data_IF_055628294747
#
_entry.id   IF_055628294747
#
_cell.length_a   1.000
_cell.length_b   1.000
_cell.length_c   1.000
_cell.angle_alpha   90.00
_cell.angle_beta   90.00
_cell.angle_gamma   90.00
#
_symmetry.space_group_name_H-M   'P 1'
#
loop_
_entity.id
_entity.type
_entity.pdbx_description
1 polymer ?
#
# COMPACT_ATOMS: atom_id res chain seq x y z
N UNK A 1 -31.77 -52.92 -58.80
CA UNK A 1 -31.36 -51.46 -59.82
C UNK A 1 -31.37 -50.32 -58.83
N UNK A 2 -30.63 -50.35 -58.03
CA UNK A 2 -29.66 -48.30 -58.27
C UNK A 2 -30.34 -47.56 -57.49
N UNK A 3 -29.37 -47.68 -56.29
CA UNK A 3 -29.31 -45.78 -55.96
C UNK A 3 -30.48 -45.34 -55.61
N UNK A 4 -30.84 -44.22 -54.54
CA UNK A 4 -29.77 -43.34 -53.95
C UNK A 4 -30.14 -42.37 -52.81
N UNK A 5 -29.48 -42.79 -51.83
CA UNK A 5 -28.80 -41.51 -51.32
C UNK A 5 -29.23 -40.13 -51.02
N UNK A 6 -29.96 -39.38 -49.45
CA UNK A 6 -28.99 -38.92 -49.35
C UNK A 6 -29.11 -38.82 -47.46
N UNK A 7 -28.09 -38.78 -46.66
CA UNK A 7 -27.89 -38.35 -45.50
C UNK A 7 -27.46 -36.83 -45.30
N UNK A 8 -28.36 -35.98 -44.49
CA UNK A 8 -28.30 -34.27 -44.05
C UNK A 8 -28.22 -34.63 -42.65
N UNK A 9 -27.28 -34.70 -41.98
CA UNK A 9 -27.07 -34.89 -40.36
C UNK A 9 -26.60 -32.78 -40.40
N UNK A 10 -28.06 -32.42 -39.99
CA UNK A 10 -27.82 -30.88 -39.33
C UNK A 10 -26.81 -30.77 -38.47
N UNK A 11 -25.66 -31.08 -38.51
CA UNK A 11 -24.68 -30.36 -37.75
C UNK A 11 -24.46 -28.92 -37.62
N UNK A 12 -25.31 -28.00 -37.15
CA UNK A 12 -25.18 -26.79 -37.32
C UNK A 12 -24.29 -26.64 -36.22
N UNK A 13 -22.57 -26.62 -36.97
CA UNK A 13 -21.59 -26.14 -36.29
C UNK A 13 -21.78 -24.55 -35.82
N UNK A 14 -22.28 -24.10 -34.46
CA UNK A 14 -22.21 -22.77 -34.33
C UNK A 14 -20.72 -22.30 -33.88
N UNK A 15 -20.05 -22.22 -34.75
CA UNK A 15 -18.57 -22.12 -34.68
C UNK A 15 -18.66 -20.65 -33.88
N UNK A 16 -18.80 -20.85 -32.85
CA UNK A 16 -18.49 -19.54 -31.98
C UNK A 16 -17.32 -19.34 -31.44
N UNK A 17 -16.60 -18.91 -32.49
CA UNK A 17 -15.32 -18.14 -32.17
C UNK A 17 -15.50 -17.39 -30.05
N UNK A 18 -15.16 -18.45 -29.11
CA UNK A 18 -14.73 -17.95 -27.96
C UNK A 18 -14.03 -16.75 -28.55
N UNK A 19 -14.09 -15.71 -28.28
CA UNK A 19 -13.48 -14.12 -28.19
C UNK A 19 -12.28 -14.79 -27.29
N UNK A 20 -10.95 -15.10 -27.93
CA UNK A 20 -10.10 -15.30 -26.82
C UNK A 20 -10.33 -14.05 -25.88
N UNK A 21 -10.79 -13.88 -24.49
CA UNK A 21 -10.92 -13.28 -23.19
C UNK A 21 -9.40 -13.42 -23.07
N UNK A 22 -8.18 -12.37 -23.72
CA UNK A 22 -7.04 -12.55 -23.33
C UNK A 22 -7.11 -11.85 -22.28
N UNK A 23 -7.53 -12.64 -20.82
CA UNK A 23 -7.67 -12.54 -19.41
C UNK A 23 -6.17 -12.63 -19.51
N UNK A 24 -5.52 -11.51 -19.49
CA UNK A 24 -4.54 -11.59 -19.35
C UNK A 24 -3.60 -12.20 -17.89
N UNK A 25 -3.48 -13.34 -17.91
CA UNK A 25 -2.46 -14.18 -17.13
C UNK A 25 -1.17 -13.57 -16.72
N UNK A 26 -1.09 -12.88 -15.17
CA UNK A 26 -0.21 -12.33 -14.82
C UNK A 26 0.69 -13.43 -14.29
N UNK A 27 1.86 -13.28 -15.87
CA UNK A 27 2.67 -14.32 -15.64
C UNK A 27 4.13 -13.71 -14.68
N UNK A 28 4.19 -12.66 -14.12
CA UNK A 28 5.16 -11.91 -13.27
C UNK A 28 5.07 -12.77 -11.82
N UNK A 29 6.14 -13.17 -11.54
CA UNK A 29 6.44 -13.39 -10.04
C UNK A 29 6.38 -12.30 -8.70
N UNK A 30 5.89 -12.57 -7.90
CA UNK A 30 5.34 -11.86 -7.21
C UNK A 30 6.33 -12.23 -5.63
N UNK A 31 6.54 -11.09 -4.32
CA UNK A 31 6.90 -11.60 -3.18
C UNK A 31 5.76 -12.33 -2.35
N UNK A 32 6.14 -13.43 -2.46
CA UNK A 32 5.23 -14.44 -1.72
C UNK A 32 4.47 -13.95 -0.57
N UNK A 33 3.21 -14.08 -0.10
CA UNK A 33 2.56 -13.23 1.40
C UNK A 33 2.80 -11.52 1.31
N UNK A 34 3.39 -11.01 0.06
CA UNK A 34 3.30 -9.38 0.43
C UNK A 34 2.09 -8.54 -0.67
N UNK A 35 1.38 -8.06 0.24
CA UNK A 35 0.51 -7.16 -0.41
C UNK A 35 0.84 -5.72 0.27
N UNK A 36 1.11 -4.72 -1.45
CA UNK A 36 0.67 -3.21 -1.19
C UNK A 36 -0.64 -2.76 -1.18
N UNK A 37 -1.21 -1.69 -0.39
CA UNK A 37 -2.53 -1.10 -0.22
C UNK A 37 -2.59 -0.18 -0.32
N UNK A 38 -2.42 1.08 -1.34
CA UNK A 38 -2.60 2.46 -1.35
C UNK A 38 -3.94 3.22 -0.95
N UNK A 39 -3.74 4.17 0.24
CA UNK A 39 -4.89 4.50 1.01
C UNK A 39 -5.18 5.40 0.23
N UNK A 40 -7.02 6.13 -0.31
CA UNK A 40 -7.29 6.99 -0.64
C UNK A 40 -7.25 8.63 -0.05
N UNK A 41 -6.69 9.60 -0.80
CA UNK A 41 -6.28 10.69 -0.58
C UNK A 41 -7.28 11.62 0.56
N UNK A 42 -6.76 12.00 1.59
CA UNK A 42 -7.88 12.41 2.70
C UNK A 42 -8.38 11.61 3.33
N UNK A 43 -7.97 10.69 3.38
CA UNK A 43 -8.11 9.36 4.59
C UNK A 43 -7.15 10.08 6.18
N UNK A 44 -7.98 9.51 6.61
CA UNK A 44 -7.01 10.09 8.31
C UNK A 44 -6.56 8.60 8.83
N UNK A 45 -5.38 9.17 9.71
CA UNK A 45 -4.27 8.01 9.92
C UNK A 45 -5.14 6.86 11.21
N UNK A 46 -6.07 7.66 11.73
CA UNK A 46 -6.70 7.49 12.83
C UNK A 46 -7.77 5.87 11.86
N UNK A 47 -8.47 6.48 10.96
CA UNK A 47 -9.49 5.45 9.73
C UNK A 47 -8.16 4.29 9.22
N UNK A 48 -7.08 4.76 8.99
CA UNK A 48 -6.21 3.95 8.53
C UNK A 48 -5.90 2.62 9.25
N UNK A 49 -5.32 3.39 10.89
CA UNK A 49 -5.62 2.35 11.79
C UNK A 49 -6.91 1.55 12.25
N UNK A 50 -7.78 1.80 12.01
CA UNK A 50 -8.70 0.83 12.07
C UNK A 50 -9.30 0.34 10.88
N UNK A 51 -9.08 0.49 9.81
CA UNK A 51 -8.84 -0.44 8.72
C UNK A 51 -7.67 -1.74 8.82
N UNK A 52 -6.35 -1.34 9.16
CA UNK A 52 -5.51 -2.19 9.38
C UNK A 52 -5.87 -2.82 10.83
N UNK A 53 -6.71 -2.73 11.99
CA UNK A 53 -7.41 -3.48 12.97
C UNK A 53 -8.04 -4.74 12.27
N UNK A 54 -8.93 -4.39 11.14
CA UNK A 54 -10.08 -4.99 10.91
C UNK A 54 -9.91 -6.54 10.33
N UNK A 55 -8.24 -6.26 10.04
CA UNK A 55 -7.65 -7.51 9.74
C UNK A 55 -6.65 -7.94 10.79
N UNK A 56 -6.64 -9.18 10.92
CA UNK A 56 -5.74 -10.23 12.06
C UNK A 56 -4.75 -10.30 10.80
N UNK A 57 -4.13 -9.68 10.62
CA UNK A 57 -2.60 -9.48 9.31
C UNK A 57 -1.22 -8.99 10.00
N UNK A 58 -0.01 -9.55 9.93
CA UNK A 58 0.96 -8.69 10.51
C UNK A 58 1.18 -7.30 9.19
N UNK A 59 1.86 -6.73 9.75
CA UNK A 59 1.47 -5.33 8.36
C UNK A 59 3.61 -4.98 8.72
N UNK A 60 3.99 -4.94 7.79
CA UNK A 60 5.10 -4.90 7.30
C UNK A 60 5.60 -3.42 8.26
N UNK A 61 5.09 -2.10 7.38
CA UNK A 61 4.98 -1.10 7.13
C UNK A 61 4.10 -0.41 6.83
N UNK A 62 3.42 1.25 7.17
CA UNK A 62 2.89 1.77 6.69
C UNK A 62 3.68 3.42 6.42
N UNK A 63 3.95 3.59 5.11
CA UNK A 63 5.02 4.42 4.47
C UNK A 63 4.01 5.80 3.66
N UNK A 64 4.93 6.05 3.06
CA UNK A 64 4.66 7.60 1.99
C UNK A 64 3.53 8.25 3.15
N UNK A 65 4.11 8.56 4.33
CA UNK A 65 3.13 9.66 4.45
C UNK A 65 3.96 10.95 5.15
N UNK A 66 3.18 12.20 5.13
CA UNK A 66 3.71 13.14 5.19
C UNK A 66 2.87 14.03 6.37
N UNK A 67 3.95 14.57 7.34
CA UNK A 67 3.00 15.80 8.48
C UNK A 67 3.77 17.15 8.41
N UNK A 68 3.31 18.08 8.72
CA UNK A 68 3.77 19.48 9.29
C UNK A 68 3.65 19.33 10.63
N UNK A 69 4.37 20.04 11.80
CA UNK A 69 4.42 20.43 12.86
C UNK A 69 4.16 22.11 13.05
N UNK A 70 3.26 22.41 13.94
CA UNK A 70 2.80 23.59 14.45
C UNK A 70 4.34 24.01 15.78
N UNK A 71 5.26 23.36 15.96
CA UNK A 71 6.42 23.76 16.47
C UNK A 71 6.91 24.85 15.70
N UNK A 72 7.90 25.58 17.35
CA UNK A 72 8.98 26.39 16.27
C UNK A 72 10.07 26.00 15.16
N UNK A 73 10.23 26.95 14.53
CA UNK A 73 11.32 26.24 13.18
C UNK A 73 12.30 25.54 13.95
N UNK A 74 13.02 26.08 14.76
CA UNK A 74 14.55 25.39 15.87
C UNK A 74 13.85 24.48 15.77
N UNK A 75 13.05 23.79 16.87
CA UNK A 75 12.73 22.64 17.11
C UNK A 75 12.53 21.72 16.17
N UNK A 76 13.36 21.65 15.06
CA UNK A 76 13.09 20.41 13.94
C UNK A 76 14.41 19.29 14.22
N UNK A 77 15.16 19.77 15.19
CA UNK A 77 16.01 18.58 15.43
C UNK A 77 15.36 17.97 16.34
N UNK A 78 14.66 18.73 17.71
CA UNK A 78 14.24 18.03 18.54
C UNK A 78 13.24 16.96 18.22
N UNK A 79 12.17 17.32 17.08
CA UNK A 79 11.14 16.53 16.33
C UNK A 79 11.69 15.36 15.85
N UNK A 80 13.24 15.13 15.16
CA UNK A 80 13.65 13.97 14.53
C UNK A 80 14.18 13.50 15.31
N UNK A 81 14.81 13.95 16.87
CA UNK A 81 15.19 12.96 17.64
C UNK A 81 14.60 12.57 18.73
N UNK A 82 13.01 12.98 19.17
CA UNK A 82 12.07 12.33 19.55
C UNK A 82 11.36 11.13 18.97
N UNK A 83 11.27 11.25 17.58
CA UNK A 83 10.82 10.13 16.95
C UNK A 83 11.43 9.23 16.44
N UNK A 84 12.82 9.61 16.34
CA UNK A 84 13.50 8.54 16.11
C UNK A 84 14.06 7.26 17.15
N UNK A 85 13.66 8.23 18.40
CA UNK A 85 14.08 7.15 19.47
C UNK A 85 12.90 6.06 19.56
N UNK A 86 11.66 6.34 18.99
CA UNK A 86 10.53 5.30 19.15
C UNK A 86 10.97 4.00 18.21
N UNK A 87 10.63 2.89 18.56
CA UNK A 87 10.92 1.82 18.19
C UNK A 87 10.36 1.37 17.08
N UNK A 88 9.10 2.34 16.52
CA UNK A 88 8.40 1.96 15.21
C UNK A 88 8.43 3.14 13.63
N UNK A 89 9.58 4.11 14.42
CA UNK A 89 9.46 5.15 13.36
C UNK A 89 10.45 5.06 12.13
N UNK A 90 11.36 4.05 13.16
CA UNK A 90 12.83 3.99 12.72
C UNK A 90 13.80 2.32 12.87
N UNK A 91 14.53 1.42 11.32
CA UNK A 91 14.46 0.26 11.64
C UNK A 91 15.53 0.05 12.62
N UNK A 92 16.76 1.38 12.33
CA UNK A 92 18.05 0.91 13.28
C UNK A 92 19.06 0.49 12.35
N UNK A 93 18.54 0.35 11.02
CA UNK A 93 19.25 0.26 9.98
C UNK A 93 19.40 0.68 8.62
N UNK A 94 18.06 1.53 8.04
CA UNK A 94 18.06 1.80 6.59
C UNK A 94 16.97 2.40 6.79
N UNK A 95 16.15 3.04 7.77
CA UNK A 95 15.47 4.21 8.07
C UNK A 95 15.55 4.41 9.29
N UNK A 96 15.51 6.13 9.16
CA UNK A 96 15.13 7.08 10.04
C UNK A 96 14.24 7.96 9.63
N UNK A 97 13.73 8.71 10.63
CA UNK A 97 12.77 9.26 10.15
C UNK A 97 13.54 11.07 9.80
N UNK A 98 13.05 11.12 8.42
CA UNK A 98 13.60 12.62 7.93
C UNK A 98 12.63 13.83 7.68
N UNK A 99 13.28 15.12 7.93
CA UNK A 99 12.17 16.12 7.29
C UNK A 99 13.08 17.79 7.40
N UNK A 100 12.54 18.08 6.64
CA UNK A 100 12.71 19.61 6.42
C UNK A 100 12.31 21.15 6.69
N UNK A 101 12.90 22.40 6.98
CA UNK A 101 11.87 23.21 7.13
C UNK A 101 11.13 23.98 5.50
N UNK A 102 10.11 24.30 6.03
CA UNK A 102 9.80 24.55 4.28
C UNK A 102 9.92 26.29 3.96
N UNK A 103 10.84 26.56 2.72
CA UNK A 103 11.75 27.65 2.68
C UNK A 103 10.34 28.90 2.79
N UNK A 104 9.44 28.86 2.12
CA UNK A 104 8.35 29.77 2.43
C UNK A 104 8.04 30.00 4.08
N UNK A 105 7.35 29.06 4.39
CA UNK A 105 6.94 28.96 5.77
C UNK A 105 7.47 29.07 6.77
N UNK A 106 8.67 28.20 7.00
CA UNK A 106 9.56 27.58 8.07
C UNK A 106 8.75 26.76 8.56
N UNK A 107 7.74 26.14 8.35
CA UNK A 107 7.18 25.12 8.29
C UNK A 107 8.36 23.90 8.67
N UNK A 108 7.78 23.03 10.07
CA UNK A 108 8.99 21.78 10.05
C UNK A 108 7.64 20.73 9.16
N UNK A 109 8.39 19.94 8.21
CA UNK A 109 7.57 18.70 7.67
C UNK A 109 8.71 17.34 7.68
N UNK A 110 7.88 16.40 7.98
CA UNK A 110 8.20 15.10 8.10
C UNK A 110 8.02 14.02 7.36
N UNK A 111 8.69 13.01 7.48
CA UNK A 111 8.44 11.83 6.74
C UNK A 111 8.34 10.59 7.21
N UNK A 112 7.26 9.73 8.25
CA UNK A 112 7.75 9.12 8.76
C UNK A 112 7.56 7.68 8.38
N UNK A 113 7.95 6.82 8.68
CA UNK A 113 6.91 5.18 8.22
C UNK A 113 7.21 4.50 9.22
N UNK A 114 5.69 3.95 9.47
CA UNK A 114 5.77 3.25 10.83
C UNK A 114 5.62 2.04 10.82
N UNK A 115 6.55 1.05 11.73
CA UNK A 115 6.95 -0.44 11.02
C UNK A 115 6.10 -1.04 12.63
N UNK A 116 5.70 -1.98 11.95
CA UNK A 116 4.82 -2.79 13.26
C UNK A 116 3.34 -2.13 13.65
N UNK A 117 2.77 -1.29 12.73
CA UNK A 117 1.45 -0.91 13.16
C UNK A 117 0.75 -1.61 13.11
N UNK A 118 0.76 -2.63 13.21
CA UNK A 118 -0.68 -3.79 13.85
C UNK A 118 -0.61 -3.60 15.02
N UNK A 119 -0.28 -3.59 15.65
CA UNK A 119 0.23 -3.44 17.47
C UNK A 119 -0.90 -2.12 17.74
N UNK A 120 -1.77 -1.97 18.89
CA UNK A 120 -2.25 -1.27 19.24
C UNK A 120 -1.95 0.07 19.57
N UNK A 121 -0.45 -0.86 20.89
CA UNK A 121 0.33 0.05 21.20
C UNK A 121 1.00 0.96 20.50
N UNK A 122 1.63 1.18 19.38
CA UNK A 122 2.46 1.95 18.54
C UNK A 122 1.26 2.63 18.05
N UNK A 123 0.34 2.48 17.68
CA UNK A 123 -0.58 3.15 16.84
C UNK A 123 -0.87 4.12 17.89
N UNK A 124 -1.36 3.80 19.09
CA UNK A 124 -1.96 4.77 20.20
C UNK A 124 -0.84 5.59 20.34
N UNK A 125 0.62 4.82 20.72
CA UNK A 125 1.70 6.21 20.65
C UNK A 125 1.77 6.91 19.56
N UNK A 126 1.39 6.95 18.53
CA UNK A 126 1.89 7.63 17.53
C UNK A 126 0.88 8.78 17.22
N UNK A 127 -0.52 8.92 17.80
CA UNK A 127 -1.44 9.05 18.10
C UNK A 127 -1.33 10.32 19.12
N UNK A 128 -1.01 10.06 20.16
CA UNK A 128 0.02 10.54 21.40
C UNK A 128 1.06 11.79 21.01
N UNK A 129 1.98 11.02 19.97
CA UNK A 129 3.38 11.74 19.76
C UNK A 129 2.71 12.83 18.79
N UNK A 130 1.67 12.31 17.80
CA UNK A 130 1.19 13.76 16.96
C UNK A 130 0.66 14.67 17.46
N UNK A 131 -0.04 14.47 18.82
CA UNK A 131 -0.37 15.34 19.67
C UNK A 131 0.70 16.37 20.73
N UNK A 132 1.60 15.38 21.17
CA UNK A 132 3.03 16.35 21.84
C UNK A 132 3.54 16.72 20.97
N UNK A 133 3.48 16.78 19.51
CA UNK A 133 4.77 17.41 18.55
C UNK A 133 3.77 18.45 17.87
N UNK A 134 2.92 18.32 17.83
CA UNK A 134 1.47 19.15 16.93
C UNK A 134 2.02 18.77 15.50
N UNK A 135 1.60 17.20 15.50
CA UNK A 135 1.78 17.18 14.11
C UNK A 135 0.08 16.81 13.19
N UNK A 136 0.08 17.71 12.22
CA UNK A 136 -0.96 17.51 10.90
C UNK A 136 -0.54 16.55 10.18
N UNK A 137 -1.77 15.90 9.26
CA UNK A 137 -1.43 15.37 8.37
C UNK A 137 -1.60 16.03 6.98
N UNK A 138 -0.49 16.05 6.54
CA UNK A 138 -0.86 16.94 4.71
C UNK A 138 -0.90 16.02 4.06
N UNK A 139 -2.40 15.83 3.69
CA UNK A 139 -2.55 15.10 2.54
C UNK A 139 -2.30 15.95 1.36
N UNK A 140 -1.75 15.05 0.21
CA UNK A 140 -1.72 15.46 -1.27
C UNK A 140 -2.70 15.28 -2.11
N UNK A 141 -3.98 16.01 -2.67
CA UNK A 141 -5.03 14.94 -3.09
C UNK A 141 -4.43 14.46 -4.65
N UNK A 142 -3.41 14.20 -4.88
CA UNK A 142 -2.53 13.83 -6.41
C UNK A 142 -1.86 12.60 -5.72
N UNK A 143 -1.51 12.42 -4.03
CA UNK A 143 -1.05 11.39 -3.78
C UNK A 143 -1.99 10.43 -2.42
N UNK A 144 -1.69 9.05 -2.49
CA UNK A 144 -1.72 8.16 -1.56
C UNK A 144 -2.20 8.98 0.25
N UNK A 145 -2.97 8.74 0.93
CA UNK A 145 -2.88 8.97 2.58
C UNK A 145 -1.91 8.40 3.07
N UNK A 146 -1.07 6.82 2.43
CA UNK A 146 -0.15 6.25 2.99
C UNK A 146 -0.36 4.80 2.06
N UNK A 147 0.84 4.15 2.08
CA UNK A 147 0.82 2.86 1.75
C UNK A 147 1.09 2.03 3.33
N UNK A 148 0.05 0.80 3.20
CA UNK A 148 0.30 -0.09 3.80
C UNK A 148 0.96 -1.55 3.29
N UNK A 149 1.60 -1.96 4.23
CA UNK A 149 2.03 -3.10 3.63
C UNK A 149 2.07 -4.49 4.18
N UNK A 150 0.83 -5.54 3.74
CA UNK A 150 0.52 -6.29 4.63
C UNK A 150 1.31 -7.66 4.45
N UNK A 151 1.48 -8.06 5.33
CA UNK A 151 1.49 -9.69 4.88
C UNK A 151 0.50 -10.82 5.44
N UNK A 152 0.17 -11.56 4.46
CA UNK A 152 -1.38 -12.08 4.05
C UNK A 152 -0.46 -13.64 3.83
N UNK A 153 -1.50 -14.99 4.17
CA UNK A 153 -1.93 -16.10 4.24
C UNK A 153 -1.22 -16.34 2.59
N UNK A 154 -0.31 -17.48 2.42
CA UNK A 154 0.57 -17.94 1.17
C UNK A 154 -0.31 -18.83 0.50
N UNK A 155 -0.71 -18.24 -1.07
CA UNK A 155 -1.33 -18.84 -1.79
C UNK A 155 -2.43 -17.63 -1.93
N UNK A 156 -3.18 -17.11 -0.66
CA UNK A 156 -3.83 -16.73 -0.60
C UNK A 156 -3.86 -14.90 -1.05
N UNK A 157 -3.01 -14.46 -2.25
CA UNK A 157 -2.31 -13.34 -2.07
C UNK A 157 -3.19 -12.71 -3.12
N UNK A 158 -3.99 -13.03 -3.77
CA UNK A 158 -5.11 -12.67 -4.66
C UNK A 158 -6.50 -12.75 -4.43
N UNK A 159 -7.02 -12.85 -3.48
CA UNK A 159 -8.01 -13.15 -3.28
C UNK A 159 -7.94 -11.87 -1.67
N UNK A 160 -6.77 -11.67 -1.41
CA UNK A 160 -6.64 -10.44 -0.42
C UNK A 160 -6.40 -9.00 -1.25
N UNK A 161 -5.89 -9.28 -2.16
CA UNK A 161 -6.20 -8.38 -3.38
C UNK A 161 -7.23 -7.72 -3.31
N UNK A 162 -7.68 -8.93 -4.12
CA UNK A 162 -9.40 -8.31 -4.17
C UNK A 162 -10.05 -7.89 -2.80
N UNK A 163 -9.95 -8.39 -2.17
CA UNK A 163 -10.75 -7.93 -0.57
C UNK A 163 -10.13 -6.24 0.12
N UNK A 164 -9.13 -5.87 -0.53
CA UNK A 164 -8.77 -4.54 -0.25
C UNK A 164 -9.06 -3.85 -0.75
N UNK A 165 -9.04 -4.25 -2.34
CA UNK A 165 -9.68 -3.34 -3.06
C UNK A 165 -10.83 -2.98 -3.29
N UNK A 166 -12.13 -3.70 -2.60
CA UNK A 166 -13.48 -3.86 -2.47
C UNK A 166 -13.59 -3.22 -0.84
N UNK A 167 -12.83 -2.17 -0.69
CA UNK A 167 -12.89 -1.43 1.09
C UNK A 167 -12.90 0.13 0.36
N UNK A 168 -13.42 0.48 1.33
CA UNK A 168 -14.52 1.93 1.46
C UNK A 168 -12.94 2.88 1.06
N UNK A 169 -11.53 2.79 1.71
CA UNK A 169 -11.11 3.62 2.00
C UNK A 169 -9.55 3.25 1.37
N UNK A 170 -9.40 2.30 0.49
CA UNK A 170 -8.54 1.77 -0.56
C UNK A 170 -8.20 1.84 -1.84
N UNK A 171 -7.73 2.80 -2.12
CA UNK A 171 -7.85 3.42 -3.52
C UNK A 171 -7.14 2.65 -4.36
N UNK A 172 -6.21 1.33 -4.22
CA UNK A 172 -5.49 0.33 -5.30
C UNK A 172 -4.76 -0.78 -4.04
N UNK A 173 -4.89 -1.79 -4.19
CA UNK A 173 -4.01 -3.35 -3.65
C UNK A 173 -3.35 -3.74 -5.40
N UNK A 174 -2.08 -3.83 -4.65
CA UNK A 174 -1.19 -4.40 -5.50
C UNK A 174 -0.31 -5.94 -4.79
N UNK A 175 0.10 -7.16 -5.28
CA UNK A 175 0.96 -7.91 -5.52
C UNK A 175 2.10 -6.96 -5.19
N UNK A 176 3.29 -7.23 -4.40
CA UNK A 176 4.45 -6.77 -5.01
C UNK A 176 5.17 -7.53 -5.84
N UNK A 177 5.55 -7.35 -6.74
CA UNK A 177 6.28 -8.05 -8.07
C UNK A 177 8.16 -8.14 -7.70
N UNK A 178 8.48 -9.38 -8.01
CA UNK A 178 9.91 -9.27 -8.25
C UNK A 178 10.23 -8.59 -9.80
N UNK A 179 10.92 -7.57 -9.29
CA UNK A 179 11.74 -6.98 -10.67
C UNK A 179 13.29 -7.92 -10.67
N UNK A 180 13.21 -8.01 -12.50
CA UNK A 180 14.85 -8.39 -13.13
C UNK A 180 15.28 -7.12 -13.30
N UNK A 181 16.38 -6.66 -12.42
CA UNK A 181 17.07 -5.81 -12.70
C UNK A 181 18.25 -5.82 -14.07
N UNK A 182 18.09 -5.95 -15.24
CA UNK A 182 18.80 -6.23 -16.13
C UNK A 182 20.05 -4.87 -16.42
N UNK A 183 21.52 -5.10 -16.01
CA UNK A 183 22.30 -3.82 -15.29
C UNK A 183 22.16 -3.91 -17.13
N UNK A 184 22.51 -2.78 -17.80
CA UNK A 184 23.12 -1.46 -19.27
C UNK A 184 24.82 -1.63 -18.88
N UNK A 185 25.43 -2.27 -19.30
CA UNK A 185 26.68 -2.17 -18.97
C UNK A 185 27.25 -1.04 -20.37
N UNK A 186 27.40 0.20 -19.72
CA UNK A 186 27.61 1.19 -20.63
C UNK A 186 29.35 0.99 -21.11
#
# INVERSE_FOLDING_TARGET
MKKLIILISFLGILSGCSSNDDADVDTREFVPKEIAVGIKSGTAIKETFHFINQFDHKVDKLNSLTFTSNLPSDSLQYVLDFLNKKPYTNDGINWFVTGYLHYQTNQITIFPKLFGIDKLEYQNDWLITMEGLKLNEKHNTELNSGIVRFYVPEGKEKEWKSRFENHEIVDWAELSYIADIVPHNE
#
